data_IF_100187015271
#
_entry.id   IF_100187015271
#
_cell.length_a   1.000
_cell.length_b   1.000
_cell.length_c   1.000
_cell.angle_alpha   90.00
_cell.angle_beta   90.00
_cell.angle_gamma   90.00
#
_symmetry.space_group_name_H-M   'P 1'
#
loop_
_entity.id
_entity.type
_entity.pdbx_description
1 polymer ?
#
# COMPACT_ATOMS: atom_id res chain seq x y z
N UNK A 1 28.00 -9.17 -3.83
CA UNK A 1 27.08 -8.71 -3.01
C UNK A 1 25.66 -9.90 -3.52
N UNK A 2 24.91 -10.12 -3.31
CA UNK A 2 23.52 -11.13 -3.09
C UNK A 2 22.94 -10.58 -3.95
N UNK A 3 22.32 -10.83 -4.90
CA UNK A 3 20.96 -10.06 -5.92
C UNK A 3 20.13 -9.68 -4.73
N UNK A 4 19.72 -10.16 -3.74
CA UNK A 4 18.75 -9.54 -3.21
C UNK A 4 19.37 -8.62 -2.10
N UNK A 5 20.66 -8.43 -1.94
CA UNK A 5 21.10 -7.17 -1.30
C UNK A 5 20.60 -6.06 -2.05
N UNK A 6 21.36 -6.30 -3.44
CA UNK A 6 20.92 -5.26 -4.56
C UNK A 6 19.70 -5.01 -4.54
N UNK A 7 18.71 -5.91 -5.01
CA UNK A 7 17.43 -5.77 -5.20
C UNK A 7 16.29 -4.92 -3.87
N UNK A 8 17.33 -5.09 -2.70
CA UNK A 8 17.17 -4.35 -1.17
C UNK A 8 17.17 -3.10 -1.36
N UNK A 9 18.60 -2.90 -1.76
CA UNK A 9 19.24 -1.27 -1.92
C UNK A 9 18.67 -0.36 -3.11
N UNK A 10 18.70 -1.31 -4.35
CA UNK A 10 17.74 -0.62 -5.36
C UNK A 10 16.59 0.05 -5.03
N UNK A 11 15.55 -1.24 -3.82
CA UNK A 11 14.21 -0.59 -3.59
C UNK A 11 14.38 0.51 -2.80
N UNK A 12 15.40 1.01 -1.62
CA UNK A 12 15.48 1.33 -0.97
C UNK A 12 15.79 2.99 -1.96
N UNK A 13 16.95 2.62 -2.91
CA UNK A 13 17.01 4.11 -2.85
C UNK A 13 16.37 4.83 -3.68
N UNK A 14 15.79 4.02 -4.34
CA UNK A 14 14.70 4.47 -5.98
C UNK A 14 13.56 4.63 -5.12
N UNK A 15 13.20 4.55 -4.11
CA UNK A 15 12.03 4.95 -3.21
C UNK A 15 12.19 6.01 -2.44
N UNK A 16 13.42 6.33 -1.76
CA UNK A 16 13.77 7.66 -1.53
C UNK A 16 13.58 8.45 -2.83
N UNK A 17 15.00 8.28 -3.97
CA UNK A 17 14.59 9.28 -5.40
C UNK A 17 13.29 9.81 -5.61
N UNK A 18 12.02 8.73 -5.34
CA UNK A 18 10.84 9.22 -5.86
C UNK A 18 10.29 10.17 -5.02
N UNK A 19 10.34 9.69 -3.74
CA UNK A 19 9.76 10.19 -2.53
C UNK A 19 10.59 12.61 -2.60
N UNK A 20 11.55 12.39 -2.66
CA UNK A 20 12.16 13.35 -3.02
C UNK A 20 11.54 14.23 -3.99
N UNK A 21 11.51 13.48 -5.31
CA UNK A 21 11.09 14.09 -6.86
C UNK A 21 9.78 14.70 -6.49
N UNK A 22 8.99 14.02 -5.62
CA UNK A 22 7.06 14.45 -5.35
C UNK A 22 7.36 15.25 -4.21
N UNK A 23 8.84 15.70 -3.46
CA UNK A 23 8.60 16.94 -2.58
C UNK A 23 7.93 16.70 -1.23
N UNK A 24 8.17 15.01 -0.95
CA UNK A 24 7.94 14.51 0.07
C UNK A 24 9.21 14.32 0.97
N UNK A 25 8.98 14.74 2.44
CA UNK A 25 10.15 14.97 3.21
C UNK A 25 10.42 13.67 3.76
N UNK A 26 11.49 13.50 3.53
CA UNK A 26 12.36 11.83 3.73
C UNK A 26 13.27 12.44 5.25
N UNK A 27 13.17 12.30 6.23
CA UNK A 27 14.20 11.97 7.54
C UNK A 27 16.07 11.89 6.58
N UNK A 28 16.92 13.26 6.90
CA UNK A 28 17.97 13.52 6.25
C UNK A 28 19.19 12.19 6.62
N UNK A 29 18.74 11.83 7.40
CA UNK A 29 19.66 10.25 7.90
C UNK A 29 18.97 8.87 7.70
N UNK A 30 17.92 8.64 7.34
CA UNK A 30 17.45 7.81 7.13
C UNK A 30 18.54 6.05 6.31
N UNK A 31 18.69 5.43 7.25
CA UNK A 31 19.71 4.71 6.22
C UNK A 31 19.11 3.21 6.68
N UNK A 32 19.77 2.09 5.45
CA UNK A 32 19.48 0.99 5.58
C UNK A 32 20.45 -0.54 5.90
N UNK A 33 19.43 -0.93 6.98
CA UNK A 33 20.76 -2.15 7.78
C UNK A 33 19.66 -3.30 6.96
N UNK A 34 20.40 -4.27 6.44
CA UNK A 34 20.33 -5.87 5.81
C UNK A 34 21.35 -6.40 6.73
N UNK A 35 19.89 -7.66 7.09
CA UNK A 35 20.53 -8.96 8.12
C UNK A 35 20.35 -9.99 7.27
N UNK A 36 21.29 -10.73 7.01
CA UNK A 36 21.21 -12.41 6.66
C UNK A 36 20.01 -12.88 7.67
N UNK A 37 19.73 -12.98 8.89
CA UNK A 37 18.72 -13.56 9.68
C UNK A 37 17.91 -12.84 10.37
N UNK A 38 16.93 -13.70 11.15
CA UNK A 38 16.32 -13.16 12.83
C UNK A 38 17.20 -13.34 13.43
N UNK A 39 17.92 -14.36 13.26
CA UNK A 39 18.77 -14.62 14.70
C UNK A 39 19.98 -13.20 14.84
N UNK A 40 20.87 -13.10 13.54
CA UNK A 40 21.24 -12.15 13.51
C UNK A 40 20.70 -10.34 14.21
N UNK A 41 19.79 -10.19 13.61
CA UNK A 41 18.87 -9.32 14.28
C UNK A 41 18.48 -9.20 15.50
N UNK A 42 18.38 -10.77 16.40
CA UNK A 42 18.31 -10.80 17.64
C UNK A 42 19.53 -10.56 18.69
N UNK A 43 20.93 -11.22 17.85
CA UNK A 43 22.03 -10.79 18.67
C UNK A 43 22.14 -9.27 18.42
N UNK A 44 22.09 -8.60 17.42
CA UNK A 44 22.08 -7.13 17.67
C UNK A 44 21.17 -6.03 18.35
N UNK A 45 20.26 -5.71 18.16
CA UNK A 45 19.07 -5.39 18.75
C UNK A 45 18.50 -5.81 19.54
N UNK A 46 18.06 -7.35 20.38
CA UNK A 46 17.22 -7.70 21.11
C UNK A 46 16.28 -8.36 20.24
N UNK A 47 15.28 -8.89 21.31
CA UNK A 47 13.77 -9.91 20.81
C UNK A 47 12.76 -9.02 20.94
N UNK A 48 12.07 -8.77 19.23
CA UNK A 48 11.40 -8.32 18.99
C UNK A 48 10.11 -9.37 17.99
N UNK A 49 9.47 -9.88 19.18
CA UNK A 49 8.48 -11.05 18.40
C UNK A 49 7.17 -10.52 17.67
N UNK A 50 7.00 -8.83 17.24
CA UNK A 50 6.36 -8.34 15.89
C UNK A 50 6.92 -7.89 14.98
N UNK A 51 8.18 -8.22 14.60
CA UNK A 51 8.65 -8.04 13.45
C UNK A 51 8.71 -9.24 12.62
N UNK A 52 8.21 -9.18 11.53
CA UNK A 52 7.83 -10.18 10.33
C UNK A 52 9.08 -10.13 9.36
N UNK A 53 9.23 -9.30 8.13
CA UNK A 53 10.55 -9.10 7.88
C UNK A 53 11.13 -7.81 7.91
N UNK A 54 10.37 -6.56 8.60
CA UNK A 54 11.37 -5.79 8.17
C UNK A 54 11.20 -4.72 9.63
N UNK A 55 11.44 -4.41 10.21
CA UNK A 55 11.14 -2.93 10.87
C UNK A 55 11.42 -1.58 10.14
N UNK A 56 10.90 -0.34 10.91
CA UNK A 56 11.51 0.97 11.17
C UNK A 56 11.95 1.41 12.72
N UNK A 57 13.29 0.98 13.03
CA UNK A 57 13.93 1.09 14.14
C UNK A 57 13.90 3.09 14.38
N UNK A 58 13.39 3.59 14.90
CA UNK A 58 13.11 5.10 15.40
C UNK A 58 14.42 5.68 15.93
N UNK A 59 14.61 5.13 16.69
CA UNK A 59 15.91 5.14 17.74
C UNK A 59 16.75 5.39 16.58
N UNK A 60 17.57 4.77 16.01
CA UNK A 60 18.52 4.54 15.29
C UNK A 60 18.35 5.62 13.48
N UNK A 61 16.76 5.67 13.29
CA UNK A 61 16.36 5.48 11.87
C UNK A 61 17.06 5.13 10.84
N UNK A 62 16.77 3.48 11.31
CA UNK A 62 17.12 2.20 10.39
C UNK A 62 16.15 1.59 9.88
N UNK A 63 15.74 1.58 8.57
CA UNK A 63 15.48 0.07 8.05
C UNK A 63 15.75 -1.31 8.39
N UNK A 64 15.67 -1.75 8.85
CA UNK A 64 15.96 -2.99 8.94
C UNK A 64 15.04 -4.38 8.09
N UNK A 65 15.69 -4.70 7.41
CA UNK A 65 15.34 -5.68 6.46
C UNK A 65 16.17 -7.55 6.85
N UNK A 66 15.16 -7.89 7.04
CA UNK A 66 15.72 -9.42 7.25
C UNK A 66 15.50 -10.39 6.31
N UNK A 67 16.76 -10.90 5.46
CA UNK A 67 16.77 -11.62 4.02
C UNK A 67 15.68 -12.82 4.65
N UNK A 68 16.23 -13.82 5.09
CA UNK A 68 15.72 -15.29 4.78
C UNK A 68 14.52 -15.09 5.57
N UNK A 69 13.97 -14.06 6.14
CA UNK A 69 12.45 -13.89 5.75
C UNK A 69 11.98 -13.39 4.97
N UNK A 70 12.61 -12.31 4.10
CA UNK A 70 12.30 -11.83 2.82
C UNK A 70 12.25 -12.68 1.96
N UNK A 71 12.91 -13.78 2.31
CA UNK A 71 13.13 -15.17 0.90
C UNK A 71 12.01 -16.02 1.27
N UNK A 72 11.35 -16.08 2.56
CA UNK A 72 10.21 -16.66 2.41
C UNK A 72 9.01 -16.16 1.86
N UNK A 73 9.15 -15.07 1.77
CA UNK A 73 7.67 -14.46 2.01
C UNK A 73 7.70 -14.27 -0.26
N UNK A 74 9.06 -13.87 -0.82
CA UNK A 74 9.06 -14.04 -2.02
C UNK A 74 9.00 -15.75 -2.56
N UNK A 75 9.22 -16.56 -1.72
CA UNK A 75 9.31 -17.89 -2.34
C UNK A 75 7.77 -18.35 -2.46
N UNK A 76 7.22 -18.00 -1.01
CA UNK A 76 5.32 -17.90 -0.91
C UNK A 76 4.86 -17.36 -2.02
N UNK A 77 5.19 -15.92 -2.52
CA UNK A 77 4.66 -15.10 -3.48
C UNK A 77 4.61 -16.12 -4.69
N UNK A 78 5.76 -16.50 -4.68
CA UNK A 78 6.69 -17.26 -6.55
C UNK A 78 5.65 -18.30 -6.37
N UNK A 79 5.37 -18.98 -5.65
CA UNK A 79 4.56 -20.44 -5.84
C UNK A 79 3.10 -20.28 -5.39
N UNK A 80 2.68 -19.24 -5.16
CA UNK A 80 1.25 -19.10 -5.07
C UNK A 80 0.51 -19.46 -6.88
N UNK A 81 -0.59 -20.06 -6.76
CA UNK A 81 -1.11 -20.92 -7.80
C UNK A 81 -2.19 -19.99 -8.37
N UNK A 82 -2.65 -18.97 -7.66
CA UNK A 82 -3.94 -18.35 -7.63
C UNK A 82 -3.12 -17.07 -8.36
N UNK A 83 -2.69 -16.90 -8.94
CA UNK A 83 -1.69 -15.83 -9.70
C UNK A 83 -2.68 -15.31 -10.74
N UNK A 84 -3.37 -14.16 -11.11
CA UNK A 84 -3.88 -13.70 -11.74
C UNK A 84 -3.29 -13.18 -13.15
N UNK A 85 -3.20 -13.42 -14.53
CA UNK A 85 -2.70 -12.92 -15.52
C UNK A 85 -3.16 -12.40 -16.48
N UNK A 86 -2.92 -10.83 -16.62
CA UNK A 86 -4.06 -10.17 -17.73
C UNK A 86 -2.88 -9.48 -18.40
N UNK A 87 -3.00 -9.20 -19.62
CA UNK A 87 -2.36 -8.97 -20.51
C UNK A 87 -0.62 -8.82 -20.23
N UNK A 88 -0.16 -7.75 -19.36
CA UNK A 88 1.15 -7.85 -19.21
C UNK A 88 1.28 -7.71 -17.82
N UNK A 89 0.34 -7.87 -17.19
CA UNK A 89 0.35 -7.71 -15.49
C UNK A 89 -0.08 -9.03 -15.09
N UNK A 90 0.93 -9.21 -14.15
CA UNK A 90 0.82 -10.62 -13.03
C UNK A 90 0.32 -10.08 -12.15
N UNK A 91 -1.00 -10.57 -11.05
CA UNK A 91 -0.85 -10.02 -9.52
C UNK A 91 -0.29 -10.70 -8.65
N UNK A 92 0.09 -10.77 -7.64
CA UNK A 92 1.03 -11.73 -6.06
C UNK A 92 -0.06 -10.74 -5.25
N UNK A 93 -0.54 -12.02 -4.66
CA UNK A 93 -1.61 -11.19 -3.15
C UNK A 93 -0.80 -10.90 -1.90
N UNK A 94 -1.19 -9.71 -1.76
CA UNK A 94 0.21 -9.06 -0.48
C UNK A 94 -0.87 -7.68 0.17
N UNK A 95 -0.81 -7.72 1.42
CA UNK A 95 -1.28 -7.09 2.29
C UNK A 95 -2.69 -7.50 2.25
N UNK A 96 -3.14 -8.65 2.01
CA UNK A 96 -5.09 -8.95 1.76
C UNK A 96 -5.70 -8.41 0.35
N UNK A 97 -4.90 -7.76 -0.48
CA UNK A 97 -5.29 -7.47 -1.81
C UNK A 97 -4.31 -8.28 -2.91
N UNK A 98 -5.12 -8.11 -4.00
CA UNK A 98 -4.08 -8.29 -5.46
C UNK A 98 -2.93 -7.34 -6.23
N UNK A 99 -2.18 -7.13 -5.55
CA UNK A 99 -1.31 -6.15 -6.04
C UNK A 99 -1.07 -6.20 -7.68
N UNK A 100 -1.07 -5.56 -8.60
CA UNK A 100 -0.39 -5.72 -9.78
C UNK A 100 0.85 -5.10 -9.75
N UNK A 101 1.23 -6.22 -10.68
CA UNK A 101 2.75 -6.82 -11.14
C UNK A 101 2.89 -6.45 -12.92
N UNK A 102 3.58 -5.20 -13.63
CA UNK A 102 4.00 -5.45 -14.69
C UNK A 102 5.08 -6.35 -15.13
N UNK A 103 4.38 -7.02 -16.15
CA UNK A 103 5.86 -7.97 -17.06
C UNK A 103 6.42 -7.40 -18.18
N UNK A 104 7.22 -6.61 -17.77
CA UNK A 104 8.41 -6.42 -18.81
C UNK A 104 9.34 -7.47 -18.96
N UNK A 105 9.77 -8.73 -18.54
CA UNK A 105 10.49 -8.89 -18.47
C UNK A 105 9.95 -10.71 -18.69
N UNK A 106 10.38 -11.85 -19.55
CA UNK A 106 9.87 -13.35 -19.15
C UNK A 106 10.31 -13.90 -17.72
N UNK A 107 10.92 -13.55 -17.03
CA UNK A 107 11.71 -13.87 -15.79
C UNK A 107 10.52 -13.69 -14.57
N UNK A 108 9.49 -14.37 -14.31
CA UNK A 108 7.89 -14.32 -13.67
C UNK A 108 9.14 -13.92 -12.11
N UNK A 109 9.53 -15.14 -11.81
CA UNK A 109 10.48 -14.92 -9.95
C UNK A 109 11.09 -13.65 -9.90
N UNK A 110 11.83 -13.12 -11.21
CA UNK A 110 12.92 -11.84 -10.88
C UNK A 110 11.73 -10.69 -10.86
N UNK A 111 10.73 -10.53 -11.88
CA UNK A 111 9.36 -9.67 -11.70
C UNK A 111 8.70 -9.80 -10.41
N UNK A 112 8.77 -10.86 -9.67
CA UNK A 112 8.07 -10.95 -8.20
C UNK A 112 8.82 -10.58 -6.94
N UNK A 113 10.17 -11.11 -6.98
CA UNK A 113 10.68 -11.01 -6.37
C UNK A 113 11.28 -9.51 -5.82
N UNK A 114 11.04 -8.72 -7.00
CA UNK A 114 11.29 -7.36 -7.34
C UNK A 114 9.99 -6.37 -6.65
N UNK A 115 8.91 -6.50 -6.81
CA UNK A 115 8.11 -6.26 -6.45
C UNK A 115 7.40 -6.19 -5.13
N UNK A 116 7.76 -7.69 -4.66
CA UNK A 116 7.57 -7.72 -3.07
C UNK A 116 8.99 -7.25 -2.19
N UNK A 117 10.15 -7.16 -3.35
CA UNK A 117 11.14 -6.61 -1.82
C UNK A 117 10.74 -4.91 -2.39
N UNK A 118 10.22 -4.13 -3.53
CA UNK A 118 9.30 -3.24 -3.20
C UNK A 118 8.74 -2.42 -2.40
N UNK A 119 7.83 -3.51 -2.19
CA UNK A 119 6.74 -3.89 -1.31
C UNK A 119 6.87 -3.47 -0.20
N UNK A 120 7.76 -4.37 0.50
CA UNK A 120 8.18 -4.61 1.71
C UNK A 120 8.79 -3.32 2.42
N UNK A 121 10.04 -2.91 1.39
CA UNK A 121 10.59 -1.82 1.66
C UNK A 121 10.27 -0.65 1.68
N UNK A 122 9.59 -0.53 1.05
CA UNK A 122 8.41 0.75 0.77
C UNK A 122 7.35 0.96 1.78
N UNK A 123 7.04 -0.29 2.38
CA UNK A 123 6.48 -0.18 3.85
C UNK A 123 7.42 0.19 5.17
N UNK A 124 8.50 -0.18 5.41
CA UNK A 124 9.24 0.55 6.17
C UNK A 124 9.90 1.84 6.36
N UNK A 125 9.64 2.17 4.97
CA UNK A 125 10.04 3.51 4.75
C UNK A 125 8.63 4.49 4.95
N UNK A 126 7.98 3.80 4.72
CA UNK A 126 6.28 4.44 4.92
C UNK A 126 6.50 4.28 6.94
N UNK A 127 6.68 3.75 7.33
CA UNK A 127 6.74 4.06 9.21
C UNK A 127 7.96 5.09 9.43
N UNK A 128 8.42 4.90 8.61
CA UNK A 128 9.78 6.46 8.63
C UNK A 128 9.00 7.53 8.51
N UNK A 129 8.35 7.44 6.90
CA UNK A 129 7.74 9.11 6.62
C UNK A 129 6.34 9.38 7.77
N UNK A 130 5.87 8.48 8.06
CA UNK A 130 4.72 8.81 8.98
C UNK A 130 4.75 9.03 10.21
N UNK A 131 5.62 8.30 10.76
CA UNK A 131 5.95 8.69 12.42
C UNK A 131 6.62 10.24 11.88
N UNK A 132 7.32 10.93 11.55
CA UNK A 132 7.51 12.12 11.14
C UNK A 132 6.29 13.25 10.93
N UNK A 133 5.50 12.45 10.15
CA UNK A 133 4.37 13.57 10.49
C UNK A 133 2.98 13.34 11.14
N UNK A 134 3.62 12.18 12.54
CA UNK A 134 2.44 12.09 13.12
C UNK A 134 1.62 10.56 13.34
N UNK A 135 1.12 10.07 11.92
CA UNK A 135 1.08 9.02 11.88
C UNK A 135 1.88 7.52 12.07
N UNK A 136 1.57 6.53 12.88
CA UNK A 136 2.24 5.32 13.29
C UNK A 136 1.55 3.85 12.96
N UNK A 137 0.91 3.66 12.44
CA UNK A 137 -0.22 2.82 12.23
C UNK A 137 0.21 1.86 10.86
N UNK A 138 0.30 0.41 11.15
CA UNK A 138 0.19 -0.45 9.72
C UNK A 138 -0.85 -0.07 8.94
N UNK A 139 -2.29 0.13 9.31
CA UNK A 139 -2.79 0.99 8.01
C UNK A 139 -2.08 1.88 7.40
N UNK A 140 -1.80 2.84 8.41
CA UNK A 140 -1.40 4.35 7.31
C UNK A 140 -0.03 3.59 6.64
N UNK A 141 0.75 2.98 7.11
CA UNK A 141 2.29 2.35 6.48
C UNK A 141 1.61 1.80 5.11
N UNK A 142 0.51 0.66 5.72
CA UNK A 142 0.18 -0.29 3.98
C UNK A 142 -0.70 0.82 2.70
N UNK A 143 -1.18 1.84 3.35
CA UNK A 143 -1.50 2.79 2.55
C UNK A 143 -0.65 3.39 1.70
N UNK A 144 0.32 3.82 2.38
CA UNK A 144 1.26 4.35 2.04
C UNK A 144 2.26 3.70 0.79
N UNK A 145 2.37 2.41 1.17
CA UNK A 145 2.88 1.37 0.54
C UNK A 145 2.07 0.71 -0.75
N UNK A 146 0.98 0.95 -0.94
CA UNK A 146 0.44 0.53 -1.66
C UNK A 146 0.49 2.30 -2.82
N UNK A 147 0.32 3.58 -2.51
CA UNK A 147 -0.10 4.56 -3.20
C UNK A 147 1.51 4.28 -3.74
N UNK A 148 2.42 4.52 -2.90
CA UNK A 148 4.24 4.56 -3.62
C UNK A 148 4.12 3.97 -4.39
N UNK A 149 3.77 2.70 -3.94
CA UNK A 149 4.31 1.52 -5.35
C UNK A 149 3.49 1.61 -6.63
N UNK A 150 2.37 2.18 -6.73
CA UNK A 150 1.71 2.20 -7.58
C UNK A 150 1.99 3.44 -8.62
N UNK A 151 2.12 5.00 -7.98
CA UNK A 151 2.75 5.41 -8.79
C UNK A 151 3.88 5.36 -9.34
N UNK A 152 4.80 5.48 -8.61
CA UNK A 152 6.52 4.85 -8.40
C UNK A 152 6.82 3.70 -9.68
N UNK A 153 5.71 2.68 -10.01
CA UNK A 153 5.69 1.86 -11.21
C UNK A 153 5.06 2.33 -12.25
N UNK A 154 4.53 3.42 -12.17
CA UNK A 154 3.85 3.71 -13.40
C UNK A 154 2.07 3.29 -13.90
N UNK A 155 1.55 2.78 -12.82
CA UNK A 155 0.69 1.19 -13.00
C UNK A 155 -0.65 2.10 -13.34
N UNK A 156 -0.58 3.29 -13.18
CA UNK A 156 -1.75 4.18 -13.82
C UNK A 156 -1.99 4.15 -15.20
N UNK A 157 -0.65 4.02 -15.79
CA UNK A 157 -0.85 3.78 -17.72
C UNK A 157 -1.61 2.62 -17.97
N UNK A 158 -1.65 1.54 -17.50
CA UNK A 158 -2.71 0.00 -17.80
C UNK A 158 -3.68 -0.05 -17.35
N UNK A 159 -4.53 -0.08 -18.64
CA UNK A 159 -6.22 -0.46 -18.56
C UNK A 159 -6.19 -1.44 -17.81
N UNK A 160 -5.46 -2.38 -17.83
CA UNK A 160 -5.41 -3.99 -16.95
C UNK A 160 -5.31 -4.00 -15.79
N UNK A 161 -4.77 -3.06 -14.99
CA UNK A 161 -4.61 -2.54 -13.82
C UNK A 161 -5.86 -2.70 -13.02
N UNK A 162 -6.60 -1.96 -13.22
CA UNK A 162 -8.02 -0.95 -12.88
C UNK A 162 -9.35 -2.45 -13.02
N UNK A 163 -8.69 -3.77 -13.56
CA UNK A 163 -9.48 -4.84 -13.35
C UNK A 163 -9.17 -5.92 -12.38
N UNK A 164 -7.75 -5.58 -11.92
CA UNK A 164 -7.43 -6.04 -10.63
C UNK A 164 -8.02 -5.49 -9.23
N UNK A 165 -7.93 -4.09 -9.58
CA UNK A 165 -8.57 -2.95 -8.77
C UNK A 165 -9.96 -3.26 -8.44
N UNK A 166 -10.43 -3.24 -9.37
CA UNK A 166 -12.41 -3.81 -9.18
C UNK A 166 -12.79 -5.31 -8.79
N UNK A 167 -11.61 -6.28 -8.92
CA UNK A 167 -11.59 -7.63 -8.51
C UNK A 167 -11.18 -6.93 -6.36
N UNK A 168 -10.25 -6.00 -6.19
CA UNK A 168 -9.43 -5.86 -4.85
C UNK A 168 -11.24 -4.86 -3.91
N UNK A 169 -11.72 -4.58 -4.41
CA UNK A 169 -13.01 -3.77 -3.69
C UNK A 169 -13.73 -4.50 -3.78
N UNK A 170 -14.11 -5.90 -4.46
CA UNK A 170 -14.71 -7.03 -3.52
C UNK A 170 -13.92 -7.59 -2.50
N UNK A 171 -13.04 -7.88 -2.83
CA UNK A 171 -11.92 -8.64 -1.80
C UNK A 171 -11.84 -7.90 -0.08
N UNK A 172 -12.00 -6.37 -0.67
CA UNK A 172 -11.63 -5.31 0.62
C UNK A 172 -13.49 -5.64 1.22
N UNK A 173 -14.27 -5.47 1.09
CA UNK A 173 -15.71 -5.45 1.20
C UNK A 173 -15.95 -7.03 2.40
N UNK A 174 -15.53 -8.12 1.57
CA UNK A 174 -15.30 -9.29 1.89
C UNK A 174 -15.13 -9.25 3.92
N UNK A 175 -13.45 -8.46 3.48
CA UNK A 175 -12.57 -8.53 5.15
C UNK A 175 -13.40 -7.48 6.11
N UNK A 176 -14.34 -6.13 5.14
CA UNK A 176 -14.74 -5.45 6.13
C UNK A 176 -16.07 -5.63 6.70
N UNK A 177 -17.12 -6.48 5.82
CA UNK A 177 -18.04 -6.97 6.55
C UNK A 177 -18.11 -7.80 7.68
N UNK A 178 -17.11 -8.83 7.70
CA UNK A 178 -17.22 -10.39 8.32
C UNK A 178 -16.01 -9.60 9.54
N UNK A 179 -17.02 -9.61 10.90
CA UNK A 179 -15.70 -9.36 12.05
C UNK A 179 -15.23 -10.55 12.74
N UNK A 180 -15.05 -11.75 12.11
CA UNK A 180 -14.67 -13.24 12.60
C UNK A 180 -14.50 -14.16 10.95
N UNK A 181 -13.68 -13.76 10.05
CA UNK A 181 -13.54 -14.75 8.98
C UNK A 181 -12.69 -15.55 9.35
N UNK A 182 -12.35 -16.64 8.31
CA UNK A 182 -11.53 -17.36 8.02
C UNK A 182 -10.15 -16.78 7.78
N UNK A 183 -9.99 -15.72 7.20
CA UNK A 183 -8.96 -14.45 6.46
C UNK A 183 -8.50 -14.06 7.93
N UNK A 184 -7.10 -13.69 7.91
CA UNK A 184 -6.07 -13.70 8.78
C UNK A 184 -6.36 -11.68 8.33
N UNK A 185 -6.91 -11.02 7.73
CA UNK A 185 -7.16 -9.99 7.18
C UNK A 185 -8.37 -9.23 7.41
N UNK A 186 -9.08 -9.96 8.42
CA UNK A 186 -10.33 -9.28 8.25
C UNK A 186 -10.80 -8.50 9.52
N UNK A 187 -11.68 -8.14 9.73
CA UNK A 187 -12.26 -7.26 10.74
C UNK A 187 -11.74 -7.85 12.35
N UNK A 188 -11.05 -7.54 13.08
CA UNK A 188 -10.96 -7.74 14.81
C UNK A 188 -9.36 -8.63 14.46
N UNK A 189 -8.91 -9.17 13.06
CA UNK A 189 -7.98 -9.83 13.18
C UNK A 189 -6.43 -9.06 13.70
N UNK A 190 -5.40 -9.27 13.94
CA UNK A 190 -4.13 -8.75 13.91
C UNK A 190 -3.52 -7.87 12.55
N UNK A 191 -3.94 -8.69 11.19
CA UNK A 191 -3.40 -8.04 10.18
C UNK A 191 -4.79 -7.28 9.10
N UNK A 192 -6.03 -7.22 10.11
CA UNK A 192 -6.68 -6.20 9.68
C UNK A 192 -6.22 -4.70 9.00
N UNK A 193 -5.25 -4.62 10.37
CA UNK A 193 -4.73 -2.98 9.80
C UNK A 193 -4.52 -3.02 8.31
N UNK A 194 -3.55 -4.23 7.94
CA UNK A 194 -2.70 -4.33 6.74
C UNK A 194 -3.44 -3.76 5.16
N UNK A 195 -4.79 -5.06 5.34
CA UNK A 195 -5.15 -4.88 4.37
C UNK A 195 -6.26 -3.60 4.08
N UNK A 196 -6.92 -2.93 5.30
CA UNK A 196 -7.17 -2.08 5.31
C UNK A 196 -7.06 -1.05 4.64
N UNK A 197 -5.61 -0.40 5.12
CA UNK A 197 -4.67 0.67 4.81
C UNK A 197 -4.40 -0.08 2.58
N UNK A 198 -4.44 -1.21 2.73
CA UNK A 198 -3.99 -1.42 1.33
C UNK A 198 -5.32 -1.18 0.60
N UNK A 199 -6.75 -1.25 1.16
CA UNK A 199 -8.07 -1.21 0.40
C UNK A 199 -8.41 0.18 0.01
N UNK A 200 -7.95 0.91 1.66
CA UNK A 200 -8.60 2.54 1.33
C UNK A 200 -7.67 2.74 0.26
N UNK A 201 -5.97 2.65 -0.22
CA UNK A 201 -5.57 3.26 -1.06
C UNK A 201 -6.00 2.44 -2.07
N UNK A 202 -6.47 1.31 -2.82
CA UNK A 202 -6.58 0.70 -3.60
C UNK A 202 -8.06 1.51 -4.24
N UNK A 203 -8.85 1.58 -3.08
CA UNK A 203 -10.32 2.63 -3.63
C UNK A 203 -10.14 3.66 -4.14
N UNK A 204 -9.41 4.63 -3.10
CA UNK A 204 -9.18 5.96 -3.58
C UNK A 204 -8.79 5.77 -5.22
N UNK A 205 -7.59 5.36 -5.16
CA UNK A 205 -6.36 5.12 -6.66
C UNK A 205 -7.68 4.87 -7.61
N UNK A 206 -8.24 3.73 -7.78
CA UNK A 206 -9.64 2.89 -8.34
C UNK A 206 -10.64 4.35 -8.77
N UNK A 207 -10.76 4.73 -8.17
CA UNK A 207 -11.81 6.46 -7.86
C UNK A 207 -11.21 7.63 -8.79
N UNK A 208 -9.62 7.91 -8.18
CA UNK A 208 -9.03 9.01 -8.83
C UNK A 208 -9.00 8.55 -10.73
N UNK A 209 -7.80 7.88 -10.40
CA UNK A 209 -7.65 7.75 -11.86
C UNK A 209 -8.64 6.67 -12.90
N UNK A 210 -9.72 5.63 -12.24
CA UNK A 210 -10.32 5.18 -13.68
C UNK A 210 -11.52 5.73 -13.53
N UNK A 211 -12.45 6.50 -12.85
CA UNK A 211 -13.43 7.10 -12.56
C UNK A 211 -13.15 8.24 -12.82
N UNK A 212 -12.89 9.10 -12.08
CA UNK A 212 -13.13 10.70 -12.31
C UNK A 212 -11.61 11.04 -13.33
N UNK A 213 -10.59 10.46 -13.64
CA UNK A 213 -9.60 11.14 -14.38
C UNK A 213 -9.39 9.86 -15.56
N UNK A 214 -10.82 9.39 -16.19
CA UNK A 214 -11.41 8.73 -17.05
C UNK A 214 -10.58 9.40 -18.91
N UNK A 215 -10.85 10.47 -19.07
CA UNK A 215 -10.59 11.53 -20.01
C UNK A 215 -9.18 12.06 -19.61
N UNK A 216 -7.90 11.89 -18.80
CA UNK A 216 -6.78 12.25 -18.11
C UNK A 216 -6.69 13.73 -18.40
N UNK A 217 -8.62 14.40 -18.57
CA UNK A 217 -8.49 15.97 -18.35
C UNK A 217 -8.16 16.30 -16.60
N UNK A 218 -8.05 15.55 -15.64
CA UNK A 218 -8.02 15.84 -14.31
C UNK A 218 -6.61 15.68 -14.05
N UNK A 219 -5.50 16.37 -13.30
CA UNK A 219 -4.65 16.17 -13.00
C UNK A 219 -4.31 15.37 -11.77
N UNK A 220 -3.11 14.57 -11.99
CA UNK A 220 -2.68 13.03 -11.20
C UNK A 220 -2.64 13.21 -9.92
N UNK A 221 -3.50 12.56 -8.83
CA UNK A 221 -3.45 12.10 -7.63
C UNK A 221 -2.47 12.84 -7.01
N UNK A 222 -2.59 14.42 -6.01
CA UNK A 222 -1.20 14.47 -5.28
C UNK A 222 -1.24 13.83 -4.33
N UNK A 223 0.68 12.96 -4.30
CA UNK A 223 0.66 11.87 -3.75
C UNK A 223 1.19 12.47 -2.26
N UNK A 224 2.11 13.52 -2.43
CA UNK A 224 2.07 14.38 -1.22
C UNK A 224 1.15 14.67 0.10
N UNK A 225 0.40 15.45 -0.74
CA UNK A 225 -1.05 15.53 -0.03
C UNK A 225 -1.84 14.34 0.39
N UNK A 226 -1.64 13.50 -0.49
CA UNK A 226 -2.45 12.69 0.28
C UNK A 226 -1.29 11.60 1.34
N UNK A 227 -0.54 12.00 1.54
CA UNK A 227 0.59 11.49 2.51
C UNK A 227 0.24 11.91 4.33
N UNK A 228 0.38 13.57 3.60
CA UNK A 228 0.30 14.32 4.58
C UNK A 228 -1.12 14.01 5.42
N UNK A 229 -2.04 14.29 4.79
CA UNK A 229 -3.40 13.89 5.22
C UNK A 229 -3.51 12.67 6.42
N UNK A 230 -2.61 11.66 5.60
CA UNK A 230 -2.99 10.69 6.77
C UNK A 230 -2.57 10.82 8.07
N UNK A 231 -2.05 12.08 8.69
CA UNK A 231 -2.01 11.84 9.74
C UNK A 231 -2.89 12.27 10.51
N UNK A 232 -4.24 12.87 10.09
CA UNK A 232 -5.37 13.19 10.46
C UNK A 232 -6.54 12.14 10.83
N UNK A 233 -6.12 10.91 10.41
CA UNK A 233 -6.68 9.70 10.48
C UNK A 233 -6.59 8.70 11.82
N UNK A 234 -7.21 8.81 13.15
CA UNK A 234 -7.42 8.26 14.04
C UNK A 234 -6.96 6.59 14.14
N UNK A 235 -6.44 5.85 14.80
CA UNK A 235 -6.49 4.32 14.73
C UNK A 235 -8.16 4.14 14.91
N UNK A 236 -9.08 4.38 15.33
CA UNK A 236 -10.44 4.22 15.73
C UNK A 236 -11.24 5.17 14.23
N UNK A 237 -10.91 5.89 13.81
CA UNK A 237 -11.24 6.06 12.63
C UNK A 237 -11.10 5.61 11.20
N UNK A 238 -10.02 4.95 11.22
CA UNK A 238 -9.17 4.31 9.67
C UNK A 238 -10.28 3.02 9.35
N UNK A 239 -10.95 2.33 10.47
CA UNK A 239 -11.39 1.46 9.94
C UNK A 239 -13.11 1.71 9.53
N UNK A 240 -13.75 2.74 9.75
CA UNK A 240 -14.94 3.31 9.68
C UNK A 240 -14.54 4.32 8.56
N UNK A 241 -14.07 4.77 7.65
CA UNK A 241 -13.09 5.60 6.49
C UNK A 241 -12.94 4.44 5.59
N UNK A 242 -12.88 3.29 5.70
CA UNK A 242 -12.07 2.54 4.81
C UNK A 242 -13.37 1.93 4.77
N UNK A 243 -14.53 1.62 5.63
CA UNK A 243 -15.35 0.88 5.66
C UNK A 243 -16.91 1.58 4.26
N UNK A 244 -16.65 3.02 5.23
CA UNK A 244 -17.81 3.67 4.64
C UNK A 244 -17.14 3.91 3.10
N UNK A 245 -16.04 4.47 2.87
CA UNK A 245 -15.59 4.59 1.50
C UNK A 245 -15.82 3.04 0.35
N UNK A 246 -15.38 2.12 1.18
CA UNK A 246 -15.65 1.01 0.16
C UNK A 246 -17.24 0.54 0.05
N UNK A 247 -17.99 0.63 0.80
CA UNK A 247 -19.37 0.26 0.85
C UNK A 247 -20.10 1.42 -0.36
N UNK A 248 -19.94 2.94 -0.68
CA UNK A 248 -20.08 3.71 -1.15
C UNK A 248 -19.51 3.30 -2.91
N UNK A 249 -18.10 2.65 -2.75
CA UNK A 249 -17.81 2.73 -4.06
C UNK A 249 -18.48 1.31 -4.88
N UNK A 250 -18.73 -0.07 -3.96
CA UNK A 250 -19.40 -0.76 -4.78
C UNK A 250 -20.49 -0.43 -4.77
N UNK A 251 -21.53 0.20 -3.89
CA UNK A 251 -23.06 0.32 -4.72
C UNK A 251 -22.80 1.23 -5.69
N UNK A 252 -21.85 2.24 -5.97
CA UNK A 252 -21.60 2.72 -7.23
C UNK A 252 -21.77 1.48 -8.14
N UNK A 253 -20.51 0.71 -8.03
CA UNK A 253 -20.24 -0.41 -9.03
C UNK A 253 -21.07 -1.11 -9.65
N UNK A 254 -22.30 -1.32 -8.28
CA UNK A 254 -22.99 -2.04 -8.85
C UNK A 254 -24.62 -1.39 -9.64
N UNK A 255 -24.73 0.04 -9.39
CA UNK A 255 -24.93 0.95 -10.44
C UNK A 255 -24.78 0.97 -11.29
N UNK A 256 -23.56 1.03 -11.30
CA UNK A 256 -22.44 1.51 -13.13
C UNK A 256 -22.77 0.34 -14.40
N UNK A 257 -22.92 -0.70 -13.13
CA UNK A 257 -22.98 -1.95 -13.49
C UNK A 257 -24.70 -2.28 -14.61
N UNK A 258 -25.59 -1.84 -13.84
CA UNK A 258 -26.65 -1.58 -13.96
C UNK A 258 -27.46 -0.64 -14.46
N UNK A 259 -27.15 1.03 -14.64
CA UNK A 259 -27.41 1.95 -15.24
C UNK A 259 -26.16 2.34 -15.68
N UNK A 260 -26.11 2.73 -17.35
CA UNK A 260 -25.25 4.07 -17.65
C UNK A 260 -25.05 5.40 -17.20
N UNK A 261 -25.37 5.58 -15.82
CA UNK A 261 -25.33 6.64 -15.01
C UNK A 261 -24.47 7.54 -14.66
N UNK A 262 -24.16 8.61 -14.74
CA UNK A 262 -22.60 9.51 -14.44
C UNK A 262 -22.61 9.99 -12.91
N UNK A 263 -21.70 9.36 -12.12
CA UNK A 263 -20.70 10.55 -11.49
C UNK A 263 -20.60 11.34 -10.78
N UNK A 264 -21.69 11.79 -10.68
CA UNK A 264 -21.78 12.63 -9.76
C UNK A 264 -21.66 12.80 -7.81
N UNK A 265 -22.19 12.00 -7.29
CA UNK A 265 -21.64 11.47 -6.27
C UNK A 265 -20.88 11.05 -5.40
N UNK A 266 -20.05 10.41 -6.60
CA UNK A 266 -18.62 9.69 -5.98
C UNK A 266 -17.58 10.83 -6.40
N UNK A 267 -17.63 11.76 -7.18
CA UNK A 267 -16.93 13.03 -7.52
C UNK A 267 -17.35 13.85 -6.36
N UNK A 268 -18.42 13.72 -5.38
CA UNK A 268 -18.08 14.82 -4.72
C UNK A 268 -17.77 14.49 -2.87
N UNK A 269 -17.58 13.06 -2.73
CA UNK A 269 -16.76 12.20 -1.65
C UNK A 269 -15.44 12.11 -1.61
N UNK A 270 -15.07 12.20 -3.14
CA UNK A 270 -13.81 11.96 -3.43
C UNK A 270 -13.37 13.31 -3.12
N UNK A 271 -13.41 14.35 -3.74
CA UNK A 271 -13.78 15.35 -3.47
C UNK A 271 -13.56 16.18 -2.20
N UNK A 272 -14.39 15.92 -1.47
CA UNK A 272 -14.40 15.97 0.26
C UNK A 272 -13.37 15.47 1.29
N UNK A 273 -12.64 14.06 0.40
CA UNK A 273 -11.50 13.89 1.26
C UNK A 273 -10.04 14.61 0.09
N UNK A 274 -10.33 14.94 -0.80
CA UNK A 274 -8.96 15.45 -1.81
C UNK A 274 -9.37 17.11 -0.83
N UNK A 275 -10.21 17.48 -0.34
CA UNK A 275 -10.56 18.90 -0.09
C UNK A 275 -9.84 18.89 1.90
N UNK A 276 -9.28 19.60 2.22
CA UNK A 276 -8.46 19.87 3.01
C UNK A 276 -9.35 19.87 4.23
N UNK A 277 -9.23 19.42 5.49
CA UNK A 277 -10.40 19.03 6.59
C UNK A 277 -10.49 20.84 6.98
N UNK A 278 -11.56 21.01 7.02
CA UNK A 278 -11.40 22.56 7.70
C UNK A 278 -10.92 22.46 9.24
N UNK A 279 -10.09 23.18 9.54
CA UNK A 279 -9.57 23.26 10.51
C UNK A 279 -9.90 22.35 12.15
N UNK A 280 -9.87 21.65 12.55
CA UNK A 280 -10.52 20.84 13.82
C UNK A 280 -9.89 21.91 14.73
N UNK A 281 -9.18 22.82 14.67
CA UNK A 281 -8.22 23.24 16.32
C UNK A 281 -9.69 23.82 16.65
N UNK A 282 -10.28 23.58 17.71
CA UNK A 282 -10.52 24.08 19.07
C UNK A 282 -12.17 23.94 19.07
N UNK A 283 -12.46 23.13 19.74
CA UNK A 283 -13.38 22.97 20.72
C UNK A 283 -13.00 21.93 21.70
N UNK A 284 -12.66 22.07 23.08
CA UNK A 284 -12.32 21.76 24.14
C UNK A 284 -12.49 22.93 25.30
#
# INVERSE_FOLDING_TARGET
>A
MDELDNSIKNSFDGTIEYLKKNNIQVEEKLSLVILESYEEYQQKYGTNSRIHVGEYDRMRKEIHIIKNRLKDVINRDINDLNKIFIGNIVSIYHNGILWPVYKNDNDIEKIITKAVTDSIVTHEIGHAILHFIGGNSEWSASFFEFLVYFYKNELYKYPEVYEIMEENVEICEEYIKKENPSSPYSLGSRLAPYSFGSCFANDIIYVHEKILNKDKQSPKLNIKDMIEKLKFFSKDYYVEITKTFNEILTDYMTVAKTLNAKYTMLSWITNCLLEKPPNMTNNI
#
